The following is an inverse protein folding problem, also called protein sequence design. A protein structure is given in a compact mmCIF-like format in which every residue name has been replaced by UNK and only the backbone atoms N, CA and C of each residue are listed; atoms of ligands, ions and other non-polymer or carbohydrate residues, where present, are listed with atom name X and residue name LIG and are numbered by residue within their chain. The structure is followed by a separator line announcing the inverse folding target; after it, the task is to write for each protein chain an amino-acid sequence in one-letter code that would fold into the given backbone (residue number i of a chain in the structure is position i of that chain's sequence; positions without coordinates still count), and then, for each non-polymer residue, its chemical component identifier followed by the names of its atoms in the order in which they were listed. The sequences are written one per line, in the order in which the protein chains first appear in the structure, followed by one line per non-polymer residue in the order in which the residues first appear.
data_IF_528082024161
#
_entry.id   IF_528082024161
#
_cell.length_a   1.000
_cell.length_b   1.000
_cell.length_c   1.000
_cell.angle_alpha   90.00
_cell.angle_beta   90.00
_cell.angle_gamma   90.00
#
_symmetry.space_group_name_H-M   'P 1'
#
loop_
_entity.id
_entity.type
_entity.pdbx_description
1 polymer ?
#
# COMPACT_ATOMS: atom_id res chain seq x y z
N UNK A 1 -13.22 -11.55 -58.61
CA UNK A 1 -11.50 -11.99 -58.61
C UNK A 1 -11.01 -11.26 -57.68
N UNK A 2 -10.01 -11.83 -57.40
CA UNK A 2 -9.04 -13.31 -56.72
C UNK A 2 -10.11 -13.33 -55.25
N UNK A 3 -10.03 -14.95 -54.62
CA UNK A 3 -9.06 -15.98 -54.77
C UNK A 3 -8.97 -16.37 -52.93
N UNK A 4 -8.25 -16.86 -52.22
CA UNK A 4 -8.25 -17.97 -51.29
C UNK A 4 -6.68 -17.57 -50.28
N UNK A 5 -7.18 -17.06 -48.90
CA UNK A 5 -5.63 -17.05 -48.51
C UNK A 5 -5.56 -18.60 -47.83
N UNK A 6 -4.35 -19.08 -48.28
CA UNK A 6 -3.73 -20.06 -48.36
C UNK A 6 -3.03 -19.54 -47.11
N UNK A 7 -2.29 -20.62 -45.67
CA UNK A 7 -2.15 -20.51 -44.93
C UNK A 7 -0.10 -20.38 -45.35
N UNK A 8 0.95 -19.60 -45.05
CA UNK A 8 2.51 -19.76 -44.75
C UNK A 8 2.79 -19.11 -43.15
N UNK A 9 3.01 -19.97 -42.23
CA UNK A 9 3.50 -20.11 -41.32
C UNK A 9 5.38 -19.94 -42.30
N UNK A 10 5.68 -18.81 -41.86
CA UNK A 10 7.12 -18.83 -42.00
C UNK A 10 7.89 -17.27 -41.11
N UNK A 11 8.44 -17.61 -40.32
CA UNK A 11 9.97 -17.14 -39.52
C UNK A 11 10.00 -15.84 -39.58
N UNK A 12 9.17 -15.02 -39.09
CA UNK A 12 9.37 -13.40 -38.88
C UNK A 12 9.60 -12.95 -37.50
N UNK A 13 10.64 -14.33 -36.07
CA UNK A 13 10.63 -14.01 -34.96
C UNK A 13 12.13 -13.90 -34.24
N UNK A 14 13.24 -14.10 -35.49
CA UNK A 14 14.05 -14.24 -35.00
C UNK A 14 15.50 -13.31 -35.03
N UNK A 15 15.29 -12.71 -35.59
CA UNK A 15 16.01 -10.96 -36.05
C UNK A 15 16.17 -9.88 -35.41
N UNK A 16 14.90 -9.70 -34.41
CA UNK A 16 15.00 -9.06 -33.73
C UNK A 16 15.80 -8.75 -32.07
N UNK A 17 16.31 -10.07 -31.65
CA UNK A 17 16.67 -10.57 -30.21
C UNK A 17 18.73 -10.09 -30.56
N UNK A 18 19.24 -9.96 -31.74
CA UNK A 18 20.69 -9.69 -31.59
C UNK A 18 21.30 -8.82 -31.42
N UNK A 19 20.73 -7.84 -31.85
CA UNK A 19 21.66 -6.07 -31.31
C UNK A 19 22.16 -5.69 -30.08
N UNK A 20 21.35 -6.41 -28.93
CA UNK A 20 21.97 -5.47 -27.47
C UNK A 20 22.90 -6.78 -26.83
N UNK A 21 23.46 -7.51 -27.29
CA UNK A 21 24.80 -7.75 -26.37
C UNK A 21 26.14 -8.00 -26.87
N UNK A 22 26.61 -6.78 -27.88
CA UNK A 22 27.66 -6.57 -28.69
C UNK A 22 28.08 -5.15 -27.64
N UNK A 23 27.15 -4.20 -27.30
CA UNK A 23 27.62 -2.70 -27.10
C UNK A 23 28.51 -2.18 -25.63
N UNK A 24 28.12 -3.05 -25.05
CA UNK A 24 29.03 -2.90 -23.86
C UNK A 24 30.68 -3.40 -23.18
N UNK A 25 30.92 -4.02 -24.66
CA UNK A 25 32.44 -4.43 -24.19
C UNK A 25 32.97 -3.66 -25.58
N UNK A 26 32.63 -3.00 -26.34
CA UNK A 26 33.92 -2.29 -27.09
C UNK A 26 34.64 -1.38 -26.72
N UNK A 27 34.20 -0.90 -25.35
CA UNK A 27 35.09 0.34 -25.10
C UNK A 27 36.85 -0.28 -23.91
N UNK A 28 36.13 -1.84 -23.56
CA UNK A 28 37.33 -2.89 -22.82
C UNK A 28 38.17 -3.42 -24.04
N UNK A 29 37.79 -3.37 -25.71
CA UNK A 29 38.14 -3.77 -26.66
C UNK A 29 39.24 -2.32 -27.43
N UNK A 30 38.36 -1.40 -26.89
CA UNK A 30 39.28 -0.27 -27.44
C UNK A 30 40.50 -0.04 -26.60
N UNK A 31 40.06 -0.06 -25.62
CA UNK A 31 41.20 -0.08 -23.84
C UNK A 31 42.29 -0.78 -24.31
N UNK A 32 42.11 -2.39 -24.49
CA UNK A 32 42.90 -3.47 -24.91
C UNK A 32 43.70 -3.18 -26.17
N UNK A 33 43.21 -2.93 -27.07
CA UNK A 33 44.04 -2.07 -28.66
C UNK A 33 45.12 -1.08 -28.48
N UNK A 34 44.30 -0.21 -27.58
CA UNK A 34 45.07 1.03 -27.22
C UNK A 34 46.60 0.66 -26.26
N UNK A 35 46.17 -0.44 -25.26
CA UNK A 35 47.14 -0.53 -24.47
C UNK A 35 48.20 -1.32 -25.05
N UNK A 36 47.76 -2.24 -27.05
CA UNK A 36 49.04 -3.33 -27.47
C UNK A 36 49.64 -2.37 -28.47
N UNK A 37 48.49 -1.25 -28.80
CA UNK A 37 49.15 0.00 -29.93
C UNK A 37 50.24 0.50 -29.24
N UNK A 38 49.93 0.96 -27.60
CA UNK A 38 50.98 1.70 -27.22
C UNK A 38 52.90 1.18 -26.47
N UNK A 39 52.03 -0.62 -26.51
CA UNK A 39 53.43 -1.33 -25.79
C UNK A 39 54.61 -1.86 -27.06
N UNK A 40 53.93 -1.65 -28.50
CA UNK A 40 54.21 -1.82 -29.99
C UNK A 40 55.00 -0.44 -30.31
N UNK A 41 54.37 0.55 -30.77
CA UNK A 41 54.41 2.02 -31.12
C UNK A 41 56.16 2.78 -30.22
N UNK A 42 55.56 2.79 -29.00
CA UNK A 42 56.86 3.77 -27.74
C UNK A 42 58.11 2.96 -28.24
N UNK A 43 57.93 1.56 -27.84
CA UNK A 43 60.07 1.07 -28.05
C UNK A 43 60.15 1.59 -29.40
N UNK A 44 59.20 1.20 -30.49
CA UNK A 44 59.66 1.30 -32.04
C UNK A 44 60.36 2.79 -32.01
N UNK A 45 58.85 3.65 -31.93
CA UNK A 45 59.33 4.73 -32.15
C UNK A 45 60.94 5.59 -31.40
N UNK A 46 61.07 5.44 -30.19
CA UNK A 46 62.11 5.74 -29.53
C UNK A 46 63.37 5.13 -29.78
N UNK A 47 63.09 4.14 -30.20
CA UNK A 47 64.84 3.30 -30.89
C UNK A 47 64.80 3.80 -32.41
N UNK A 48 63.81 4.02 -33.54
CA UNK A 48 63.62 4.25 -34.65
C UNK A 48 64.94 5.36 -35.24
N UNK A 49 65.51 5.94 -34.64
CA UNK A 49 66.65 7.33 -34.89
C UNK A 49 67.65 6.51 -34.54
N UNK A 50 67.85 5.62 -33.73
CA UNK A 50 69.45 5.26 -32.92
C UNK A 50 70.32 4.55 -34.03
N UNK A 51 71.60 4.83 -34.51
CA UNK A 51 72.52 4.16 -35.02
C UNK A 51 72.53 3.16 -34.23
N UNK A 52 72.41 2.35 -34.68
CA UNK A 52 72.85 0.68 -33.56
C UNK A 52 72.75 -0.49 -34.45
N UNK A 53 73.43 -1.73 -33.95
CA UNK A 53 73.40 -2.69 -34.70
C UNK A 53 71.69 -3.74 -34.44
N UNK A 54 71.55 -4.52 -35.32
CA UNK A 54 70.07 -4.20 -35.70
C UNK A 54 69.70 -5.82 -34.14
N UNK A 55 70.44 -5.95 -33.65
CA UNK A 55 70.90 -7.08 -32.55
C UNK A 55 70.35 -5.74 -31.17
N UNK A 56 71.29 -5.37 -31.14
CA UNK A 56 71.24 -4.38 -30.01
C UNK A 56 69.64 -3.62 -29.96
N UNK A 57 69.60 -3.11 -30.89
CA UNK A 57 67.99 -2.30 -31.04
C UNK A 57 66.74 -3.48 -30.55
N UNK A 58 66.85 -4.51 -30.52
CA UNK A 58 65.94 -5.48 -30.29
C UNK A 58 65.74 -5.91 -28.59
N UNK A 59 67.10 -5.81 -28.43
CA UNK A 59 67.21 -6.23 -27.18
C UNK A 59 67.02 -4.77 -26.05
N UNK A 60 66.99 -3.65 -27.09
CA UNK A 60 66.50 -2.12 -26.08
C UNK A 60 65.04 -2.05 -26.58
N UNK A 61 64.42 -2.80 -27.16
CA UNK A 61 63.25 -2.52 -27.55
C UNK A 61 62.20 -3.60 -26.76
N UNK A 62 62.61 -4.57 -26.33
CA UNK A 62 62.47 -5.11 -25.51
C UNK A 62 62.37 -4.58 -24.20
N UNK A 63 63.59 -4.36 -23.70
CA UNK A 63 63.69 -3.73 -22.53
C UNK A 63 62.91 -2.29 -22.14
N UNK A 64 62.69 -1.54 -23.00
CA UNK A 64 61.57 -0.23 -23.10
C UNK A 64 60.46 -1.20 -22.57
N UNK A 65 59.76 -1.69 -23.80
CA UNK A 65 58.63 -2.72 -23.75
C UNK A 65 58.06 -3.01 -22.31
N UNK A 66 59.04 -3.63 -21.89
CA UNK A 66 59.05 -4.09 -20.36
C UNK A 66 58.74 -2.94 -19.24
N UNK A 67 59.31 -2.16 -19.59
CA UNK A 67 59.51 -0.86 -18.31
C UNK A 67 58.11 -0.11 -18.94
N UNK A 68 56.84 0.03 -19.81
CA UNK A 68 56.17 0.55 -20.32
C UNK A 68 54.85 -0.05 -20.04
N UNK A 69 55.31 -1.74 -19.82
CA UNK A 69 53.72 -2.40 -19.35
C UNK A 69 54.33 -2.57 -17.65
N UNK A 70 54.95 -2.40 -17.17
CA UNK A 70 54.89 -1.43 -15.83
C UNK A 70 54.12 -0.72 -15.37
N UNK A 71 54.47 0.21 -16.47
CA UNK A 71 54.09 1.98 -16.45
C UNK A 71 52.35 1.92 -16.42
N UNK A 72 52.01 1.39 -17.67
CA UNK A 72 50.63 1.26 -18.09
C UNK A 72 49.68 0.20 -16.88
N UNK A 73 50.45 -0.62 -16.17
CA UNK A 73 49.88 -1.58 -15.43
C UNK A 73 49.41 -1.27 -14.11
N UNK A 74 50.97 -0.13 -13.29
CA UNK A 74 50.35 1.03 -12.36
C UNK A 74 49.37 1.82 -12.66
N UNK A 75 49.10 2.59 -13.73
CA UNK A 75 48.05 3.21 -13.98
C UNK A 75 46.93 3.03 -13.97
N UNK A 76 46.54 1.10 -14.74
CA UNK A 76 45.27 0.65 -14.65
C UNK A 76 44.92 0.34 -13.04
N UNK A 77 45.87 -0.04 -12.31
CA UNK A 77 45.75 -0.50 -10.70
C UNK A 77 44.75 0.94 -10.19
N UNK A 78 46.21 2.21 -10.05
CA UNK A 78 45.56 3.50 -9.86
C UNK A 78 44.64 4.08 -9.95
N UNK A 79 43.77 3.94 -11.77
CA UNK A 79 42.32 4.04 -11.95
C UNK A 79 41.45 3.19 -11.68
N UNK A 80 41.80 2.19 -11.31
CA UNK A 80 41.11 0.92 -10.31
C UNK A 80 40.51 1.08 -8.92
N UNK A 81 41.64 1.60 -8.47
CA UNK A 81 41.35 2.08 -7.08
C UNK A 81 40.95 3.30 -6.74
N UNK A 82 40.85 4.33 -7.52
CA UNK A 82 40.20 5.89 -7.74
C UNK A 82 38.54 5.35 -7.84
N UNK A 83 38.42 4.19 -8.75
CA UNK A 83 36.77 4.02 -9.10
C UNK A 83 36.00 3.56 -7.87
N UNK A 84 36.90 2.19 -7.23
CA UNK A 84 36.50 1.67 -5.71
C UNK A 84 36.16 2.79 -4.72
N UNK A 85 37.16 3.96 -4.45
CA UNK A 85 37.32 4.70 -3.85
C UNK A 85 35.90 5.67 -3.76
N UNK A 86 35.57 5.98 -5.11
CA UNK A 86 34.06 6.62 -5.83
C UNK A 86 32.89 6.13 -5.20
N UNK A 87 33.51 4.75 -5.20
CA UNK A 87 32.02 3.64 -5.02
C UNK A 87 31.72 3.46 -3.19
N UNK A 88 32.81 3.10 -2.76
CA UNK A 88 32.47 3.48 -1.32
C UNK A 88 32.39 5.09 -0.71
N UNK A 89 32.84 6.12 -1.15
CA UNK A 89 32.05 7.05 -0.63
C UNK A 89 30.72 7.53 -1.42
N UNK A 90 30.02 7.22 -2.52
CA UNK A 90 28.34 6.50 -2.48
C UNK A 90 27.87 5.87 -1.29
N UNK A 91 28.34 4.76 -1.02
CA UNK A 91 28.30 3.93 -0.12
C UNK A 91 27.73 4.66 1.37
N UNK A 92 28.99 5.16 1.63
CA UNK A 92 29.21 6.17 2.84
C UNK A 92 28.08 7.24 3.61
N UNK A 93 27.46 7.56 2.15
CA UNK A 93 26.66 8.77 1.32
C UNK A 93 25.32 8.19 1.81
N UNK A 94 25.00 7.01 1.40
CA UNK A 94 23.84 6.25 1.79
C UNK A 94 23.54 6.32 2.63
N UNK A 95 24.73 5.24 3.83
CA UNK A 95 24.52 5.01 4.90
C UNK A 95 24.63 6.08 6.01
N UNK A 96 24.89 7.36 5.59
CA UNK A 96 24.61 8.64 6.52
C UNK A 96 23.54 9.08 6.15
N UNK A 97 23.20 9.14 4.65
CA UNK A 97 21.35 9.55 4.76
C UNK A 97 20.39 8.42 5.94
N UNK A 98 21.20 7.35 5.45
CA UNK A 98 20.01 6.09 6.35
C UNK A 98 20.39 6.23 8.05
N UNK A 99 21.22 6.85 8.60
CA UNK A 99 21.44 7.25 9.69
C UNK A 99 20.86 8.47 9.91
N UNK A 100 20.64 9.56 9.03
CA UNK A 100 19.73 11.01 9.25
C UNK A 100 18.13 10.37 9.29
N UNK A 101 17.78 9.70 8.51
CA UNK A 101 16.44 9.10 8.52
C UNK A 101 16.07 8.36 9.63
N UNK A 102 16.85 7.79 10.07
CA UNK A 102 16.82 6.90 11.64
C UNK A 102 16.97 7.81 12.53
N UNK A 103 17.44 8.74 12.71
CA UNK A 103 17.32 9.55 13.84
C UNK A 103 16.63 10.33 13.87
N UNK A 104 15.99 10.55 12.53
CA UNK A 104 14.85 11.87 12.49
C UNK A 104 13.58 10.84 12.65
N UNK A 105 13.58 9.66 12.66
CA UNK A 105 12.37 8.42 12.58
C UNK A 105 12.16 8.20 14.24
N UNK A 106 13.39 8.32 14.99
CA UNK A 106 13.56 8.24 16.89
C UNK A 106 13.34 9.56 17.61
N UNK A 107 13.85 10.67 16.84
CA UNK A 107 13.58 11.63 17.35
C UNK A 107 11.91 11.99 17.44
N UNK A 108 11.38 12.08 16.30
CA UNK A 108 9.96 11.81 16.13
C UNK A 108 9.03 10.89 17.25
N UNK A 109 9.47 9.56 17.05
CA UNK A 109 9.36 9.27 18.09
C UNK A 109 8.95 9.47 19.86
N UNK A 110 10.45 10.00 19.86
CA UNK A 110 10.54 10.39 21.55
C UNK A 110 9.97 11.37 21.78
N UNK A 111 9.78 12.53 20.76
CA UNK A 111 9.35 13.64 21.12
C UNK A 111 7.63 13.29 20.81
N UNK A 112 7.41 11.90 19.93
CA UNK A 112 5.57 11.97 19.95
C UNK A 112 5.14 11.63 21.22
N UNK A 113 6.23 10.46 22.11
CA UNK A 113 5.97 9.81 23.24
C UNK A 113 5.93 10.84 24.31
N UNK A 114 6.46 11.86 24.41
CA UNK A 114 6.64 13.17 25.31
C UNK A 114 6.02 14.28 24.75
N UNK A 115 4.81 14.70 23.62
CA UNK A 115 3.74 15.66 23.30
C UNK A 115 2.64 15.41 24.54
N UNK A 116 2.16 16.63 24.72
CA UNK A 116 1.11 16.43 25.36
C UNK A 116 -0.15 16.17 24.48
N UNK A 117 -1.51 15.31 25.18
CA UNK A 117 -2.37 14.66 23.91
C UNK A 117 -2.78 15.89 22.73
N UNK A 118 -2.70 16.93 23.25
CA UNK A 118 -3.29 18.60 21.54
C UNK A 118 -2.31 17.83 21.02
N UNK A 119 -0.82 18.39 21.11
CA UNK A 119 0.01 18.31 20.24
C UNK A 119 0.10 16.69 19.67
N UNK A 120 0.05 15.52 19.82
CA UNK A 120 0.51 14.72 19.51
C UNK A 120 -1.10 14.12 18.52
N UNK A 121 -2.22 14.39 18.68
CA UNK A 121 -3.30 15.10 17.97
C UNK A 121 -2.83 15.84 16.50
N UNK A 122 -2.85 17.06 16.67
CA UNK A 122 -2.36 18.12 15.50
C UNK A 122 -1.12 17.58 15.03
N UNK A 123 -0.22 16.93 15.16
CA UNK A 123 1.06 16.32 14.49
C UNK A 123 -0.07 15.23 13.42
N UNK A 124 -0.83 14.40 14.31
CA UNK A 124 -1.42 12.97 13.67
C UNK A 124 -2.32 13.66 12.18
N UNK A 125 -3.00 14.89 12.70
CA UNK A 125 -3.71 15.68 11.52
C UNK A 125 -2.64 16.31 10.50
N UNK A 126 -1.38 16.67 10.56
CA UNK A 126 -0.77 17.59 9.89
C UNK A 126 0.17 15.83 8.54
N UNK A 127 0.29 14.93 9.61
CA UNK A 127 0.53 13.65 8.76
C UNK A 127 -0.78 13.37 7.59
N UNK A 128 -2.19 13.29 8.33
CA UNK A 128 -2.84 13.08 7.18
C UNK A 128 -3.11 13.92 5.82
N UNK A 129 -2.76 15.13 5.99
CA UNK A 129 -2.78 15.64 5.08
C UNK A 129 -1.68 15.87 4.45
N UNK A 130 -0.27 15.25 4.11
CA UNK A 130 0.27 15.09 3.12
C UNK A 130 0.15 14.37 2.05
N UNK A 131 0.76 15.01 1.06
CA UNK A 131 0.83 14.53 -0.28
C UNK A 131 1.27 12.95 -0.79
N UNK A 132 2.27 12.60 0.48
CA UNK A 132 3.36 11.26 0.13
C UNK A 132 1.82 9.92 1.21
N UNK A 133 1.73 8.77 0.46
CA UNK A 133 1.05 8.48 1.01
C UNK A 133 1.23 7.22 2.25
N UNK A 134 2.65 7.21 1.71
CA UNK A 134 3.39 6.48 3.10
C UNK A 134 3.21 7.49 4.35
N UNK A 135 3.17 8.82 4.61
CA UNK A 135 3.13 9.77 5.16
C UNK A 135 1.52 9.81 5.65
N UNK A 136 0.59 9.80 4.98
CA UNK A 136 -1.36 9.95 5.56
C UNK A 136 -1.19 8.32 5.64
N UNK A 137 -0.83 7.23 5.48
CA UNK A 137 -0.89 5.91 6.36
C UNK A 137 -0.20 6.09 7.90
N UNK A 138 0.66 6.89 8.05
CA UNK A 138 1.42 7.17 9.31
C UNK A 138 0.48 7.88 10.24
N UNK A 139 0.05 9.06 9.48
CA UNK A 139 -1.19 9.78 9.99
C UNK A 139 -2.50 8.88 10.96
N UNK A 140 -3.25 8.07 9.82
CA UNK A 140 -4.34 7.64 9.85
C UNK A 140 -3.96 6.36 11.26
N UNK A 141 -2.84 6.29 11.03
CA UNK A 141 -2.61 4.72 12.51
C UNK A 141 -2.31 5.52 13.70
N UNK A 142 -1.48 7.00 13.86
CA UNK A 142 -1.51 7.44 14.59
C UNK A 142 -2.54 7.88 15.62
N UNK A 143 -3.91 8.46 14.32
CA UNK A 143 -5.24 8.47 14.77
C UNK A 143 -6.00 7.23 15.46
N UNK A 144 -5.68 6.11 15.11
CA UNK A 144 -6.45 5.26 15.55
C UNK A 144 -5.58 4.82 16.84
N UNK A 145 -4.08 4.77 16.70
CA UNK A 145 -3.98 4.53 18.27
C UNK A 145 -4.52 6.17 19.44
N UNK A 146 -4.17 7.03 19.14
CA UNK A 146 -4.79 7.94 19.85
C UNK A 146 -6.43 7.94 20.27
N UNK A 147 -7.21 7.29 19.40
CA UNK A 147 -8.58 7.08 19.63
C UNK A 147 -8.67 5.97 20.43
N UNK A 148 -8.02 4.89 20.74
CA UNK A 148 -7.73 3.53 21.44
C UNK A 148 -7.45 4.19 22.86
N UNK A 149 -6.38 4.99 23.28
CA UNK A 149 -5.94 5.93 24.47
C UNK A 149 -6.88 6.62 24.86
N UNK A 150 -7.83 7.00 24.36
CA UNK A 150 -8.64 8.08 24.77
C UNK A 150 -9.62 8.24 24.13
N UNK A 151 -10.95 8.00 24.99
CA UNK A 151 -12.43 7.98 24.73
C UNK A 151 -12.67 9.26 24.47
N UNK A 152 -12.26 10.09 25.49
CA UNK A 152 -12.55 11.65 24.90
C UNK A 152 -12.48 12.27 22.93
N UNK A 153 -10.96 11.73 22.89
CA UNK A 153 -10.44 11.73 22.06
C UNK A 153 -11.54 10.92 20.16
N UNK A 154 -11.33 9.51 20.91
CA UNK A 154 -12.11 8.28 19.97
C UNK A 154 -13.41 9.21 18.76
N UNK A 155 -14.36 9.81 19.38
CA UNK A 155 -15.23 10.53 19.04
C UNK A 155 -14.93 11.63 17.38
N UNK A 156 -14.47 12.54 18.26
CA UNK A 156 -13.78 13.84 16.94
C UNK A 156 -12.67 13.15 15.76
N UNK A 157 -11.96 11.74 16.63
CA UNK A 157 -11.04 11.27 15.43
C UNK A 157 -11.77 10.26 14.33
N UNK A 158 -12.95 9.57 14.82
CA UNK A 158 -13.97 8.75 13.57
C UNK A 158 -14.56 10.08 13.16
N UNK A 159 -14.60 11.23 13.10
CA UNK A 159 -15.74 12.29 12.57
C UNK A 159 -14.47 12.56 11.85
N UNK A 160 -13.10 13.31 12.32
CA UNK A 160 -12.27 13.46 11.10
C UNK A 160 -11.80 12.60 10.00
N UNK A 161 -11.98 10.88 10.58
CA UNK A 161 -11.59 10.42 9.46
C UNK A 161 -12.15 10.11 8.32
N UNK A 162 -14.20 10.21 8.90
CA UNK A 162 -15.04 10.00 8.05
C UNK A 162 -15.23 11.28 6.69
N UNK A 163 -14.79 12.27 7.85
CA UNK A 163 -14.88 13.50 6.92
C UNK A 163 -13.92 13.70 5.91
N UNK A 164 -12.83 12.82 6.07
CA UNK A 164 -11.63 12.75 4.74
C UNK A 164 -11.69 12.09 4.16
N UNK A 165 -12.97 10.55 3.70
CA UNK A 165 -13.42 9.96 3.30
C UNK A 165 -14.85 10.96 2.32
N UNK A 166 -15.38 11.20 2.67
CA UNK A 166 -16.19 11.70 2.93
C UNK A 166 -15.80 13.36 1.34
N UNK A 167 -14.54 13.94 1.84
CA UNK A 167 -13.88 14.97 0.80
C UNK A 167 -13.62 14.11 0.00
N UNK A 168 -12.85 12.93 0.03
CA UNK A 168 -11.97 12.48 -0.80
C UNK A 168 -12.61 11.70 -1.98
N UNK A 169 -13.86 10.78 -1.21
CA UNK A 169 -14.27 9.81 -1.97
C UNK A 169 -15.97 10.38 -2.38
N UNK A 170 -16.40 12.00 -2.17
CA UNK A 170 -17.55 12.06 -2.52
C UNK A 170 -18.69 11.47 -4.45
N UNK A 171 -19.39 10.86 -4.25
CA UNK A 171 -20.14 10.36 -5.44
C UNK A 171 -21.69 10.64 -5.23
N UNK A 172 -21.96 10.51 -6.52
CA UNK A 172 -23.57 11.39 -6.66
C UNK A 172 -24.21 9.83 -7.46
N UNK A 173 -25.27 9.20 -7.91
CA UNK A 173 -26.04 8.61 -8.69
C UNK A 173 -25.73 9.03 -9.82
N UNK A 174 -25.53 7.69 -10.54
CA UNK A 174 -25.25 7.92 -11.94
C UNK A 174 -23.60 8.17 -12.26
N UNK A 175 -22.72 8.77 -11.56
CA UNK A 175 -21.29 8.77 -11.40
C UNK A 175 -20.68 7.61 -11.91
N UNK A 176 -19.57 7.30 -12.23
CA UNK A 176 -18.86 6.06 -12.79
C UNK A 176 -17.93 6.07 -11.43
N UNK A 177 -18.39 5.19 -10.28
CA UNK A 177 -17.49 4.72 -9.41
C UNK A 177 -16.30 4.67 -9.32
N UNK A 178 -14.80 4.58 -8.63
CA UNK A 178 -13.92 4.18 -9.10
C UNK A 178 -13.65 2.71 -8.44
N UNK A 179 -13.15 1.84 -9.18
CA UNK A 179 -12.87 0.45 -9.29
C UNK A 179 -12.71 -0.22 -7.60
N UNK A 180 -11.76 0.52 -6.93
CA UNK A 180 -11.95 -0.04 -5.90
C UNK A 180 -11.31 1.92 -4.73
N UNK A 181 -11.47 1.58 -3.57
CA UNK A 181 -11.17 2.38 -2.72
C UNK A 181 -9.74 2.89 -3.05
N UNK A 182 -8.81 3.96 -2.58
CA UNK A 182 -7.48 4.04 -2.32
C UNK A 182 -6.73 3.47 -1.13
N UNK A 183 -5.68 3.20 -1.10
CA UNK A 183 -5.09 2.67 0.45
C UNK A 183 -5.02 2.85 0.96
N UNK A 184 -5.19 4.36 1.49
CA UNK A 184 -5.34 5.29 2.48
C UNK A 184 -6.72 5.50 3.01
N UNK A 185 -7.49 5.21 2.18
CA UNK A 185 -9.24 5.34 2.66
C UNK A 185 -9.97 4.20 2.52
N UNK A 186 -8.85 3.10 2.13
CA UNK A 186 -9.08 1.47 3.17
C UNK A 186 -8.51 1.17 4.18
N UNK A 187 -7.15 2.50 4.41
CA UNK A 187 -6.94 2.17 5.65
C UNK A 187 -7.92 2.89 6.40
N UNK A 188 -8.28 3.71 6.31
CA UNK A 188 -9.35 4.46 7.41
C UNK A 188 -10.31 3.63 7.47
N UNK A 189 -11.00 3.33 6.48
CA UNK A 189 -12.61 2.42 6.64
C UNK A 189 -11.94 1.46 7.44
N UNK A 190 -10.37 1.03 7.40
CA UNK A 190 -10.08 -0.47 8.39
C UNK A 190 -10.23 0.15 9.90
N UNK A 191 -9.49 1.08 9.78
CA UNK A 191 -9.86 1.75 11.50
C UNK A 191 -11.18 2.36 12.23
N UNK A 192 -12.08 3.07 11.36
CA UNK A 192 -13.62 2.53 11.39
C UNK A 192 -13.98 1.68 11.87
N UNK A 193 -13.98 0.51 10.86
CA UNK A 193 -14.53 -0.71 11.09
C UNK A 193 -14.04 -1.57 12.30
N UNK A 194 -13.14 -0.95 12.85
CA UNK A 194 -11.95 -1.54 14.10
C UNK A 194 -12.19 -1.00 15.44
N UNK A 195 -12.80 0.33 15.11
CA UNK A 195 -13.23 1.09 16.05
C UNK A 195 -14.01 1.08 17.37
N UNK A 196 -13.45 0.68 18.53
CA UNK A 196 -13.96 0.29 19.74
C UNK A 196 -15.91 1.14 19.88
N UNK A 197 -16.97 0.74 19.61
CA UNK A 197 -18.36 0.89 19.58
C UNK A 197 -18.68 1.85 20.69
N UNK A 198 -18.60 0.92 21.98
CA UNK A 198 -18.66 1.06 23.32
C UNK A 198 -18.14 2.72 23.14
N UNK A 199 -17.35 3.23 22.87
CA UNK A 199 -16.64 4.80 23.41
C UNK A 199 -17.41 6.22 21.89
N UNK A 200 -18.42 5.49 21.00
CA UNK A 200 -19.08 6.22 20.17
C UNK A 200 -20.47 7.02 21.01
N UNK A 201 -20.36 8.30 20.63
CA UNK A 201 -21.23 8.88 21.61
C UNK A 201 -22.72 8.33 20.99
N UNK A 202 -24.21 8.49 21.46
CA UNK A 202 -25.27 8.15 21.52
C UNK A 202 -25.95 8.29 20.26
N UNK A 203 -24.90 9.27 19.49
CA UNK A 203 -26.00 9.71 18.15
C UNK A 203 -25.51 8.69 17.15
N UNK A 204 -24.59 7.99 17.10
CA UNK A 204 -23.39 7.73 15.87
C UNK A 204 -22.71 8.74 15.25
N UNK A 205 -21.08 8.25 14.84
CA UNK A 205 -20.10 8.83 14.78
C UNK A 205 -19.52 8.63 13.37
N UNK A 206 -20.08 7.50 12.81
CA UNK A 206 -19.63 7.03 11.19
C UNK A 206 -20.38 7.71 10.18
N UNK A 207 -20.22 8.59 9.51
CA UNK A 207 -20.63 9.66 8.78
C UNK A 207 -19.91 9.05 7.27
N UNK A 208 -20.56 8.52 6.41
CA UNK A 208 -20.00 7.74 4.93
C UNK A 208 -20.95 8.15 3.85
N UNK A 209 -22.08 9.02 4.15
CA UNK A 209 -23.38 9.22 3.29
C UNK A 209 -22.31 9.30 1.81
N UNK A 210 -23.37 9.61 0.67
CA UNK A 210 -22.71 10.15 -0.80
C UNK A 210 -21.69 9.66 -0.90
N UNK A 211 -21.00 8.58 -0.05
CA UNK A 211 -19.08 7.85 -1.06
C UNK A 211 -19.32 6.69 -1.36
N UNK A 212 -17.99 7.26 -2.50
CA UNK A 212 -17.83 5.94 -3.67
C UNK A 212 -16.71 4.83 -2.48
N UNK A 213 -17.56 3.97 -2.13
CA UNK A 213 -17.09 2.63 -0.95
C UNK A 213 -17.36 1.21 -2.22
N UNK A 214 -17.15 1.51 -3.37
CA UNK A 214 -17.21 0.36 -4.70
C UNK A 214 -16.13 -0.33 -4.13
N UNK A 215 -16.54 -2.11 -4.53
CA UNK A 215 -15.41 -2.78 -3.47
C UNK A 215 -14.37 -2.00 -2.39
N UNK A 216 -15.40 -1.81 -1.20
CA UNK A 216 -14.11 -1.61 -0.34
C UNK A 216 -14.09 -2.99 0.17
N UNK A 217 -13.38 -3.25 1.47
CA UNK A 217 -12.67 -4.33 1.75
C UNK A 217 -13.30 -4.27 3.33
N UNK A 218 -14.77 -4.74 3.70
CA UNK A 218 -15.14 -4.10 5.16
C UNK A 218 -15.62 -5.36 5.69
N UNK A 219 -15.14 -6.70 5.80
CA UNK A 219 -15.58 -7.86 6.79
C UNK A 219 -15.57 -7.75 8.02
N UNK A 220 -16.17 -8.24 8.66
CA UNK A 220 -16.42 -7.64 10.40
C UNK A 220 -16.31 -6.68 10.86
N UNK A 221 -16.54 -5.30 10.18
CA UNK A 221 -16.55 -4.04 9.84
C UNK A 221 -17.58 -3.74 11.39
N UNK A 222 -17.22 -2.52 12.34
CA UNK A 222 -18.19 -2.21 13.17
C UNK A 222 -18.59 -1.34 12.26
N UNK A 223 -19.88 -1.32 12.06
CA UNK A 223 -20.83 -0.35 11.34
C UNK A 223 -22.01 0.30 11.90
N UNK A 224 -22.12 -0.45 13.13
CA UNK A 224 -23.54 0.10 13.69
C UNK A 224 -24.18 1.58 13.64
N UNK A 225 -25.01 1.65 13.15
CA UNK A 225 -25.66 2.56 13.28
C UNK A 225 -25.13 3.74 12.09
N UNK A 226 -23.96 3.69 11.51
CA UNK A 226 -23.21 4.54 10.67
C UNK A 226 -24.21 5.09 8.99
N UNK A 227 -23.84 6.03 9.08
CA UNK A 227 -24.64 6.95 8.18
C UNK A 227 -24.03 6.59 6.69
N UNK A 228 -24.83 5.93 5.89
CA UNK A 228 -23.96 5.53 4.68
C UNK A 228 -25.59 5.43 3.63
N UNK A 229 -26.04 6.50 3.44
CA UNK A 229 -27.05 6.81 2.63
C UNK A 229 -26.50 7.18 1.22
N UNK A 230 -27.08 7.21 0.58
CA UNK A 230 -26.47 7.55 -0.99
C UNK A 230 -25.26 7.20 -1.45
N UNK A 231 -24.96 6.03 -0.87
CA UNK A 231 -23.36 5.98 -1.10
C UNK A 231 -23.22 4.79 -2.20
N UNK A 232 -22.20 4.65 -2.40
CA UNK A 232 -22.16 3.23 -3.43
C UNK A 232 -21.36 2.27 -2.71
N UNK A 233 -21.55 1.23 -2.52
CA UNK A 233 -21.37 -0.27 -2.29
C UNK A 233 -21.16 -1.29 -3.22
N UNK A 234 -21.04 -0.66 -4.12
CA UNK A 234 -21.51 -1.94 -5.65
C UNK A 234 -19.75 -3.07 -5.29
N UNK A 235 -20.07 -4.17 -5.20
CA UNK A 235 -18.90 -5.29 -4.97
C UNK A 235 -18.40 -4.86 -3.79
N UNK A 236 -18.94 -4.18 -2.85
CA UNK A 236 -18.01 -3.85 -1.36
C UNK A 236 -18.23 -5.46 -0.33
N UNK A 237 -17.50 -5.84 0.21
CA UNK A 237 -16.59 -7.29 1.12
C UNK A 237 -17.60 -6.59 2.45
N UNK A 238 -18.59 -6.90 2.41
CA UNK A 238 -19.25 -6.80 4.03
C UNK A 238 -19.67 -8.22 4.89
N UNK A 239 -18.96 -9.08 4.84
CA UNK A 239 -19.08 -10.49 5.48
C UNK A 239 -19.00 -10.44 6.63
N UNK A 240 -20.12 -10.41 7.35
CA UNK A 240 -20.16 -10.51 9.16
C UNK A 240 -19.80 -9.11 9.64
N UNK A 241 -19.81 -7.78 9.10
CA UNK A 241 -20.36 -6.88 9.10
C UNK A 241 -21.26 -6.38 10.18
N UNK A 242 -20.96 -5.59 11.20
CA UNK A 242 -22.61 -5.10 11.84
C UNK A 242 -22.55 -4.03 11.11
N UNK A 243 -23.93 -3.81 10.47
CA UNK A 243 -24.43 -3.06 10.11
C UNK A 243 -26.06 -2.57 11.04
N UNK A 244 -26.03 -2.71 12.34
CA UNK A 244 -27.07 -2.62 12.80
C UNK A 244 -27.80 -1.36 12.88
N UNK A 245 -28.96 -1.12 12.79
CA UNK A 245 -29.71 0.47 12.30
C UNK A 245 -28.80 1.25 11.77
N UNK A 246 -27.90 1.28 10.75
CA UNK A 246 -27.48 1.61 9.75
C UNK A 246 -28.56 2.53 8.72
N UNK A 247 -28.12 3.44 8.40
CA UNK A 247 -28.44 4.34 7.47
C UNK A 247 -28.42 3.89 5.95
N UNK A 248 -28.95 3.49 5.35
CA UNK A 248 -28.59 2.77 4.19
C UNK A 248 -29.74 2.68 3.20
N UNK A 249 -30.25 3.45 3.47
CA UNK A 249 -31.35 4.61 2.26
C UNK A 249 -30.80 5.16 1.06
N UNK A 250 -31.28 4.69 -0.60
CA UNK A 250 -30.98 4.99 -1.66
C UNK A 250 -29.16 4.63 -1.89
N UNK A 251 -28.75 3.83 -1.07
CA UNK A 251 -27.29 2.84 -1.01
C UNK A 251 -27.61 2.05 -2.16
N UNK A 252 -26.27 1.71 -2.98
CA UNK A 252 -25.90 0.86 -4.54
C UNK A 252 -25.42 -0.33 -3.55
N UNK A 253 -26.17 -1.60 -4.07
CA UNK A 253 -25.56 -2.96 -3.26
C UNK A 253 -25.41 -3.71 -4.63
N UNK A 254 -24.74 -3.47 -6.02
CA UNK A 254 -24.60 -3.97 -7.01
C UNK A 254 -23.59 -4.90 -6.86
N UNK A 255 -23.35 -6.46 -6.82
CA UNK A 255 -22.69 -7.31 -6.75
C UNK A 255 -21.69 -7.71 -5.19
N UNK A 256 -22.71 -6.70 -3.85
CA UNK A 256 -22.05 -6.80 -3.07
C UNK A 256 -22.35 -8.29 -2.12
N UNK A 257 -21.33 -8.32 -1.40
CA UNK A 257 -21.20 -9.73 -0.57
C UNK A 257 -22.02 -9.28 0.93
N UNK A 258 -22.79 -9.52 1.17
CA UNK A 258 -23.58 -9.39 2.42
C UNK A 258 -23.39 -10.85 3.44
N UNK A 259 -23.24 -11.94 3.24
CA UNK A 259 -23.12 -12.83 4.02
C UNK A 259 -22.68 -12.45 5.21
N UNK A 260 -23.41 -13.05 6.04
CA UNK A 260 -23.64 -13.17 7.84
C UNK A 260 -23.40 -11.60 8.21
N UNK A 261 -23.95 -10.86 7.50
CA UNK A 261 -24.16 -9.06 7.37
C UNK A 261 -25.10 -9.35 8.75
N UNK A 262 -24.73 -7.73 9.40
CA UNK A 262 -25.88 -8.08 10.28
C UNK A 262 -26.92 -6.60 10.41
N UNK A 263 -27.96 -6.73 9.69
CA UNK A 263 -28.63 -6.01 9.16
C UNK A 263 -30.15 -5.63 10.08
N UNK A 264 -30.09 -5.83 11.10
CA UNK A 264 -31.23 -6.04 12.25
C UNK A 264 -31.71 -4.21 12.42
N UNK A 265 -32.76 -3.98 11.98
CA UNK A 265 -33.04 -2.39 12.30
C UNK A 265 -32.66 -1.43 11.36
N UNK A 266 -31.89 -2.18 10.78
CA UNK A 266 -31.20 -0.86 9.04
C UNK A 266 -32.43 -0.59 8.44
N UNK A 267 -32.20 0.75 7.65
CA UNK A 267 -33.15 1.36 6.73
C UNK A 267 -32.50 1.22 5.42
N UNK A 268 -32.95 0.31 4.62
CA UNK A 268 -32.14 -0.16 3.38
C UNK A 268 -33.36 0.50 2.36
N UNK A 269 -34.20 1.50 2.52
CA UNK A 269 -35.29 1.92 1.99
C UNK A 269 -34.93 2.56 0.89
N UNK A 270 -35.59 2.05 -0.39
CA UNK A 270 -35.06 2.48 -1.74
C UNK A 270 -33.51 2.31 -2.17
N UNK A 271 -33.00 1.28 -1.67
CA UNK A 271 -31.61 0.63 -1.88
C UNK A 271 -31.56 0.09 -3.59
N UNK A 272 -31.18 0.29 -4.33
CA UNK A 272 -30.17 -0.12 -5.39
C UNK A 272 -29.70 -1.02 -5.52
N UNK A 273 -30.09 -1.65 -6.45
CA UNK A 273 -28.90 -3.22 -7.30
C UNK A 273 -28.96 -4.32 -5.90
N UNK A 274 -30.14 -4.36 -4.76
CA UNK A 274 -29.95 -5.01 -3.53
C UNK A 274 -30.70 -6.30 -4.55
N UNK A 275 -30.97 -7.64 -3.95
CA UNK A 275 -31.07 -8.64 -4.60
C UNK A 275 -31.72 -9.58 -2.85
N UNK A 276 -33.01 -10.50 -3.46
CA UNK A 276 -33.51 -10.80 -2.46
C UNK A 276 -32.02 -12.20 -2.36
N UNK A 277 -31.45 -12.61 -2.97
CA UNK A 277 -30.19 -13.44 -2.80
C UNK A 277 -29.06 -13.06 -1.83
N UNK A 278 -29.44 -11.85 -2.08
CA UNK A 278 -28.13 -11.29 -1.26
C UNK A 278 -28.84 -11.30 0.43
N UNK A 279 -29.73 -10.84 0.53
CA UNK A 279 -30.00 -10.30 1.80
C UNK A 279 -30.68 -11.58 2.75
N UNK A 280 -30.85 -12.95 1.78
CA UNK A 280 -30.93 -14.31 2.19
C UNK A 280 -29.50 -14.63 2.83
N UNK A 281 -28.18 -14.30 2.83
CA UNK A 281 -27.38 -14.73 3.19
C UNK A 281 -27.33 -13.49 5.04
N UNK A 282 -28.09 -12.51 4.62
CA UNK A 282 -27.50 -11.27 5.99
C UNK A 282 -28.39 -11.79 7.22
N UNK A 283 -28.26 -11.28 8.18
CA UNK A 283 -29.29 -11.11 9.04
C UNK A 283 -30.45 -9.70 9.04
N UNK A 284 -31.57 -10.32 9.06
CA UNK A 284 -32.55 -9.16 8.81
C UNK A 284 -33.63 -9.24 9.71
N UNK A 285 -34.07 -8.95 10.14
CA UNK A 285 -35.36 -9.08 11.57
C UNK A 285 -37.07 -7.79 11.04
N UNK A 286 -37.84 -8.11 11.74
CA UNK A 286 -39.26 -7.28 11.46
C UNK A 286 -38.81 -5.82 11.78
N UNK A 287 -38.03 -4.70 12.04
CA UNK A 287 -37.09 -3.47 12.12
C UNK A 287 -36.76 -3.23 11.15
N UNK A 288 -36.08 -4.08 10.30
CA UNK A 288 -35.66 -3.48 9.11
C UNK A 288 -36.27 -3.52 7.73
N UNK A 289 -36.11 -2.13 7.46
CA UNK A 289 -36.82 -1.48 6.02
C UNK A 289 -36.08 -1.90 4.82
N UNK A 290 -36.79 -2.70 4.21
CA UNK A 290 -36.83 -3.33 2.68
C UNK A 290 -37.34 -2.16 1.91
N UNK A 291 -36.57 -2.01 0.47
CA UNK A 291 -36.55 -1.61 -0.10
C UNK A 291 -38.04 -1.82 -0.98
N UNK A 292 -39.13 -1.13 -1.27
CA UNK A 292 -40.38 -1.71 -1.99
C UNK A 292 -40.80 -2.69 -2.90
N UNK A 293 -39.54 -3.12 -3.57
CA UNK A 293 -39.25 -4.42 -4.98
C UNK A 293 -38.91 -5.35 -3.99
N UNK A 294 -38.07 -5.51 -2.69
CA UNK A 294 -37.91 -6.20 -2.01
C UNK A 294 -39.18 -7.33 -1.79
N UNK A 295 -39.95 -6.18 -0.40
CA UNK A 295 -41.02 -6.33 0.51
C UNK A 295 -41.55 -8.34 -0.09
N UNK A 296 -42.10 -7.83 -0.99
CA UNK A 296 -42.96 -9.33 -1.47
C UNK A 296 -41.92 -10.62 -1.40
N UNK A 297 -40.97 -9.65 -2.45
CA UNK A 297 -39.84 -11.37 -2.30
C UNK A 297 -39.50 -12.05 -1.09
N UNK A 298 -39.51 -11.54 -0.53
CA UNK A 298 -39.53 -11.71 0.89
C UNK A 298 -40.33 -12.39 1.92
N UNK A 299 -41.08 -11.93 1.70
CA UNK A 299 -42.43 -12.24 2.53
C UNK A 299 -42.86 -13.68 1.91
N UNK A 300 -42.85 -13.55 0.61
CA UNK A 300 -43.11 -14.83 0.04
C UNK A 300 -42.50 -16.18 -0.24
N UNK A 301 -41.36 -15.81 0.59
CA UNK A 301 -40.40 -17.08 0.57
C UNK A 301 -40.32 -17.69 2.25
N UNK A 302 -40.80 -18.58 2.60
CA UNK A 302 -40.56 -19.01 4.19
C UNK A 302 -39.31 -19.94 4.55
N UNK A 303 -38.64 -19.48 5.38
CA UNK A 303 -37.75 -20.15 6.52
C UNK A 303 -38.33 -20.07 7.63
N UNK A 304 -38.82 -20.68 7.74
CA UNK A 304 -38.71 -21.20 9.55
C UNK A 304 -37.58 -21.05 10.39
N UNK A 305 -37.30 -21.51 11.65
CA UNK A 305 -38.48 -20.66 12.65
C UNK A 305 -37.62 -19.65 13.57
N UNK A 306 -37.94 -18.73 14.07
CA UNK A 306 -37.48 -18.31 15.26
C UNK A 306 -36.47 -19.13 16.10
N UNK A 307 -35.30 -19.06 16.36
CA UNK A 307 -34.60 -19.61 17.09
C UNK A 307 -34.76 -18.72 18.83
N UNK A 308 -35.22 -19.52 19.55
CA UNK A 308 -35.56 -19.23 20.76
C UNK A 308 -34.61 -18.50 21.02
N UNK A 309 -34.20 -17.22 21.84
CA UNK A 309 -32.87 -16.45 22.29
C UNK A 309 -32.73 -17.52 23.43
N UNK A 310 -31.35 -17.65 22.68
CA UNK A 310 -30.04 -18.22 23.72
C UNK A 310 -30.19 -17.90 25.53
N UNK A 311 -30.49 -18.78 26.68
CA UNK A 311 -30.34 -17.97 27.39
C UNK A 311 -29.42 -17.61 28.09
N UNK A 312 -29.23 -15.88 28.71
CA UNK A 312 -28.30 -15.40 29.11
C UNK A 312 -27.11 -16.28 29.84
N UNK A 313 -26.04 -16.10 29.46
CA UNK A 313 -24.45 -17.02 29.65
C UNK A 313 -24.84 -16.50 31.58
N UNK A 314 -25.18 -17.63 32.85
CA UNK A 314 -25.03 -17.03 33.85
C UNK A 314 -23.99 -15.62 34.08
N UNK A 315 -24.45 -14.57 35.09
CA UNK A 315 -23.63 -13.54 35.58
C UNK A 315 -22.97 -14.34 36.26
N UNK A 316 -21.62 -14.83 36.21
CA UNK A 316 -20.47 -15.02 36.95
C UNK A 316 -20.08 -13.56 38.09
N UNK A 317 -20.71 -14.17 39.42
CA UNK A 317 -20.52 -13.11 40.28
C UNK A 317 -19.10 -13.06 40.52
N UNK A 318 -18.25 -12.03 40.49
CA UNK A 318 -16.87 -11.85 41.08
C UNK A 318 -16.89 -11.68 42.20
N UNK A 319 -16.61 -13.22 43.23
CA UNK A 319 -17.39 -12.57 44.86
C UNK A 319 -15.69 -13.33 45.05
N UNK A 320 -14.92 -13.78 44.34
CA UNK A 320 -13.44 -15.05 44.76
C UNK A 320 -12.31 -14.02 44.31
N UNK A 321 -12.11 -12.74 43.97
CA UNK A 321 -10.74 -12.23 43.75
C UNK A 321 -10.48 -11.63 45.11
N UNK A 322 -10.24 -12.43 46.66
CA UNK A 322 -9.76 -11.66 47.61
C UNK A 322 -7.84 -12.15 47.30
N UNK A 323 -7.45 -11.05 46.82
CA UNK A 323 -5.83 -11.11 46.49
C UNK A 323 -5.25 -11.52 48.22
N UNK A 324 -4.55 -12.25 48.32
CA UNK A 324 -3.78 -12.63 49.46
C UNK A 324 -2.95 -11.09 49.95
N UNK A 325 -3.13 -11.15 51.25
CA UNK A 325 -2.40 -9.88 52.08
C UNK A 325 -0.84 -10.55 52.00
N UNK A 326 -0.14 -9.80 51.54
CA UNK A 326 1.02 -9.19 51.91
C UNK A 326 1.55 -9.36 53.39
N UNK A 327 1.75 -10.10 54.47
CA UNK A 327 2.19 -9.97 55.51
C UNK A 327 3.92 -9.27 55.68
N UNK A 328 4.28 -8.01 56.46
CA UNK A 328 5.75 -7.39 56.64
C UNK A 328 6.82 -8.03 56.23
#
# INVERSE_FOLDING_TARGET
MPAPETVTETEESSTARASRFGRHWWPYLIGGWAFLILLYLVPHALTANLQISPAARLTLETQIRDSWAKILWAAITLMGAALIWRYLQKIAKVVENSSKTLAAAERTAFFAAQAGETERYARAMGLLGDDKIEVRLGGIYALERLARESSRDHGPIMEVLSAYIREHAAWQEGETAPARPRADMQAILTVLGRRHAAFDPSEGHIDLHGTALSRAYLPWAHLERAFLYEANLDGAMLQNANLRGAWLWKTSFNEAILEGARLEGADLTGAANLTAAQLRGAHIDATTKLPDHLRGEMEASPKMPKGKPKPAAPVIEDEDLKLPSVRQ
#
